data_IF_844554547056
#
_entry.id   IF_844554547056
#
_cell.length_a   1.000
_cell.length_b   1.000
_cell.length_c   1.000
_cell.angle_alpha   90.00
_cell.angle_beta   90.00
_cell.angle_gamma   90.00
#
_symmetry.space_group_name_H-M   'P 1'
#
loop_
_entity.id
_entity.type
_entity.pdbx_description
1 polymer ?
#
# COMPACT_ATOMS: atom_id res chain seq x y z
N UNK A 1 11.92 12.96 -12.95
CA UNK A 1 10.30 12.28 -13.69
C UNK A 1 9.74 13.67 -13.83
N UNK A 2 9.64 14.61 -13.86
CA UNK A 2 8.80 16.10 -14.00
C UNK A 2 9.91 16.12 -15.73
N UNK A 3 10.84 16.71 -15.45
CA UNK A 3 12.04 17.11 -16.37
C UNK A 3 11.78 16.72 -17.78
N UNK A 4 12.26 15.61 -17.07
CA UNK A 4 11.80 14.17 -18.60
C UNK A 4 10.42 14.09 -19.43
N UNK A 5 9.67 13.93 -18.49
CA UNK A 5 8.22 14.13 -18.84
C UNK A 5 7.87 15.50 -19.83
N UNK A 6 8.17 16.45 -19.29
CA UNK A 6 8.13 17.82 -20.12
C UNK A 6 9.37 17.83 -21.26
N UNK A 7 10.41 16.82 -21.22
CA UNK A 7 11.32 16.70 -22.50
C UNK A 7 10.67 15.99 -23.44
N UNK A 8 10.06 15.36 -22.89
CA UNK A 8 9.05 13.72 -23.85
C UNK A 8 7.71 14.34 -24.43
N UNK A 9 7.34 15.57 -23.32
CA UNK A 9 5.66 16.09 -24.16
C UNK A 9 4.43 15.22 -24.11
N UNK A 10 4.81 14.62 -22.83
CA UNK A 10 3.95 13.81 -22.34
C UNK A 10 2.30 14.84 -22.21
N UNK A 11 1.48 14.12 -22.27
CA UNK A 11 0.01 14.41 -21.75
C UNK A 11 -0.36 14.39 -20.19
N UNK A 12 0.40 13.07 -20.06
CA UNK A 12 0.24 12.53 -18.82
C UNK A 12 1.10 11.42 -18.22
N UNK A 13 0.86 10.70 -16.80
CA UNK A 13 1.61 10.02 -15.93
C UNK A 13 0.44 9.27 -15.41
N UNK A 14 1.15 7.80 -14.93
CA UNK A 14 0.32 7.29 -13.85
C UNK A 14 1.40 7.16 -13.30
N UNK A 15 1.57 7.29 -11.58
CA UNK A 15 2.09 7.42 -10.04
C UNK A 15 1.88 6.12 -9.68
N UNK A 16 2.36 5.13 -9.59
CA UNK A 16 2.35 3.91 -8.64
C UNK A 16 2.92 4.22 -7.32
N UNK A 17 2.70 4.03 -6.02
CA UNK A 17 3.55 4.04 -5.35
C UNK A 17 4.25 1.87 -5.22
N UNK A 18 5.39 2.14 -4.66
CA UNK A 18 5.75 1.01 -4.43
C UNK A 18 7.03 1.10 -3.50
N UNK A 19 7.05 0.44 -2.20
CA UNK A 19 8.01 0.27 -1.64
C UNK A 19 7.80 1.02 0.09
N UNK A 20 8.75 0.63 0.46
CA UNK A 20 8.85 1.53 2.37
C UNK A 20 9.49 2.93 2.50
N UNK A 21 9.76 3.61 3.46
CA UNK A 21 10.14 4.67 3.69
C UNK A 21 8.79 5.75 4.15
N UNK A 22 9.32 7.14 3.46
CA UNK A 22 7.94 7.95 3.09
C UNK A 22 7.92 8.43 1.91
N UNK A 23 7.25 7.19 0.68
CA UNK A 23 6.84 7.21 -0.61
C UNK A 23 5.35 8.24 -0.80
N UNK A 24 4.87 8.49 0.06
CA UNK A 24 3.66 8.99 0.42
C UNK A 24 4.01 10.48 -0.25
N UNK A 25 5.10 10.93 0.32
CA UNK A 25 5.58 12.49 -0.06
C UNK A 25 6.40 12.56 -0.97
N UNK A 26 6.95 11.33 -1.86
CA UNK A 26 7.66 11.26 -3.00
C UNK A 26 6.41 11.32 -3.80
N UNK A 27 5.46 10.38 -3.88
CA UNK A 27 4.00 10.50 -4.64
C UNK A 27 3.46 11.81 -4.69
N UNK A 28 3.51 12.73 -3.72
CA UNK A 28 2.48 13.74 -3.47
C UNK A 28 3.54 14.66 -4.19
N UNK A 29 4.94 14.65 -4.48
CA UNK A 29 5.84 15.30 -4.55
C UNK A 29 6.08 15.47 -6.17
N UNK A 30 6.14 13.87 -7.01
CA UNK A 30 5.89 13.80 -8.37
C UNK A 30 4.52 14.31 -9.00
N UNK A 31 3.74 13.74 -8.52
CA UNK A 31 2.29 14.42 -8.54
C UNK A 31 2.18 15.89 -9.11
N UNK A 32 3.17 16.76 -7.96
CA UNK A 32 2.40 18.03 -7.97
C UNK A 32 4.03 18.81 -8.86
N UNK A 33 4.77 18.57 -9.21
CA UNK A 33 5.97 18.69 -10.14
C UNK A 33 5.84 18.15 -11.58
N UNK A 34 4.35 17.51 -11.94
CA UNK A 34 3.92 17.26 -13.36
C UNK A 34 3.00 18.06 -13.20
N UNK A 35 2.21 18.32 -13.06
CA UNK A 35 0.56 19.17 -12.69
C UNK A 35 1.23 20.49 -12.93
N UNK A 36 2.06 20.86 -12.25
CA UNK A 36 2.61 22.39 -12.13
C UNK A 36 3.42 22.23 -13.90
N UNK A 37 3.45 21.44 -14.60
CA UNK A 37 4.15 21.52 -15.94
C UNK A 37 2.28 21.28 -16.90
N UNK A 38 1.56 21.26 -16.28
CA UNK A 38 0.57 20.90 -17.26
C UNK A 38 0.33 19.21 -17.00
N UNK A 39 1.10 18.21 -17.16
CA UNK A 39 1.09 16.94 -17.45
C UNK A 39 -0.15 15.87 -16.12
N UNK A 40 -1.11 15.74 -16.57
CA UNK A 40 -2.06 15.48 -15.93
C UNK A 40 -1.56 13.68 -15.05
N UNK A 41 -2.00 13.79 -14.09
CA UNK A 41 -1.65 12.95 -13.29
C UNK A 41 -2.48 12.12 -12.50
N UNK A 42 -2.41 10.75 -12.55
CA UNK A 42 -3.52 9.51 -11.69
C UNK A 42 -2.14 9.09 -11.02
N UNK A 43 -2.62 9.12 -9.50
CA UNK A 43 -2.33 8.30 -8.46
C UNK A 43 -2.81 6.56 -8.62
N UNK A 44 -1.73 5.83 -7.65
CA UNK A 44 -2.24 4.49 -7.63
C UNK A 44 -1.57 4.25 -6.46
N UNK A 45 -2.15 3.68 -5.15
CA UNK A 45 -1.20 3.93 -3.67
C UNK A 45 -2.34 3.11 -2.88
N UNK A 46 -1.93 2.56 -2.08
CA UNK A 46 -2.53 2.05 -0.98
C UNK A 46 -2.23 3.10 0.47
N UNK A 47 -3.24 3.09 1.76
CA UNK A 47 -3.47 3.80 2.47
C UNK A 47 -3.16 3.27 3.94
N UNK A 48 -3.36 4.43 4.57
CA UNK A 48 -2.94 3.51 6.21
C UNK A 48 -3.82 4.82 7.11
N UNK A 49 -5.07 4.39 6.55
CA UNK A 49 -6.22 4.80 7.39
C UNK A 49 -6.64 4.56 8.49
N UNK A 50 -6.05 4.53 9.55
CA UNK A 50 -6.03 3.89 10.83
C UNK A 50 -7.18 2.55 10.57
N UNK A 51 -7.89 1.30 11.96
CA UNK A 51 -8.21 0.46 11.80
C UNK A 51 -10.12 0.87 11.71
N UNK A 52 -10.01 1.90 11.89
CA UNK A 52 -11.19 2.57 11.76
C UNK A 52 -11.80 3.38 10.65
N UNK A 53 -10.48 3.47 9.63
CA UNK A 53 -10.46 4.46 8.33
C UNK A 53 -10.82 6.02 8.71
N UNK A 54 -10.42 6.12 10.17
CA UNK A 54 -10.86 7.60 10.53
C UNK A 54 -9.65 8.18 10.28
N UNK A 55 -8.34 8.14 10.01
CA UNK A 55 -6.60 8.37 10.12
C UNK A 55 -6.59 9.42 8.84
N UNK A 56 -5.79 10.14 8.70
CA UNK A 56 -5.35 11.05 7.19
C UNK A 56 -4.62 9.54 6.78
N UNK A 57 -5.34 9.82 5.29
CA UNK A 57 -5.03 8.40 4.58
C UNK A 57 -3.05 8.14 3.81
N UNK A 58 -2.79 9.58 3.88
CA UNK A 58 -1.71 9.24 3.15
C UNK A 58 -0.79 10.41 4.68
N UNK A 59 0.65 10.27 4.32
CA UNK A 59 1.53 11.23 5.20
C UNK A 59 1.43 12.41 4.75
N UNK A 60 1.07 12.68 3.68
CA UNK A 60 1.16 14.16 2.58
C UNK A 60 0.26 14.07 1.63
N UNK A 61 -0.21 15.05 1.43
CA UNK A 61 -1.49 15.50 0.95
C UNK A 61 -1.28 17.05 -0.21
N UNK A 62 -1.93 17.05 -1.44
CA UNK A 62 -1.91 18.85 -2.13
C UNK A 62 -3.18 18.79 -3.02
N UNK A 63 -3.45 19.96 -2.96
CA UNK A 63 -4.99 19.70 -3.81
C UNK A 63 -4.65 19.91 -5.35
N UNK A 64 -3.13 19.78 -5.92
CA UNK A 64 -3.11 19.23 -6.94
C UNK A 64 -2.87 17.43 -7.19
N UNK A 65 -3.01 16.89 -6.23
CA UNK A 65 -3.10 15.41 -6.05
C UNK A 65 -4.81 14.91 -6.15
N UNK A 66 -5.75 15.30 -7.11
CA UNK A 66 -7.35 15.39 -6.89
C UNK A 66 -7.59 13.85 -7.89
N UNK A 67 -6.35 13.40 -8.09
CA UNK A 67 -7.12 11.73 -8.87
C UNK A 67 -5.87 11.07 -8.27
N UNK A 68 -6.83 9.91 -7.14
CA UNK A 68 -6.09 9.38 -6.14
C UNK A 68 -6.97 8.11 -6.46
N UNK A 69 -6.41 6.54 -7.01
CA UNK A 69 -6.78 5.58 -6.72
C UNK A 69 -6.55 4.69 -5.44
N UNK A 70 -7.21 4.28 -4.57
CA UNK A 70 -6.74 3.68 -3.43
C UNK A 70 -6.57 1.40 -3.84
N UNK A 71 -6.14 0.91 -3.51
CA UNK A 71 -5.92 -0.27 -3.58
C UNK A 71 -6.75 -1.00 -1.77
N UNK A 72 -6.69 -0.39 -0.96
CA UNK A 72 -7.42 -0.13 0.39
C UNK A 72 -7.23 -0.12 1.38
N UNK A 73 -7.40 0.10 2.20
CA UNK A 73 -6.45 0.63 3.86
C UNK A 73 -6.14 -0.78 4.46
N UNK A 74 -4.70 -0.32 4.52
CA UNK A 74 -3.65 -1.34 5.11
C UNK A 74 -4.14 -1.97 6.43
N UNK A 75 -4.66 -0.78 7.16
CA UNK A 75 -4.78 -0.57 8.43
C UNK A 75 -6.60 -1.42 8.74
N UNK A 76 -6.66 -2.20 8.02
CA UNK A 76 -8.43 -3.09 8.34
C UNK A 76 -8.14 -4.00 8.92
N UNK A 77 -8.62 -4.65 10.18
CA UNK A 77 -8.29 -5.44 10.96
C UNK A 77 -9.12 -6.64 9.99
N UNK A 78 -8.33 -8.00 10.13
CA UNK A 78 -9.06 -9.30 9.92
C UNK A 78 -9.03 -9.79 10.57
N UNK A 79 -9.16 -11.39 10.51
CA UNK A 79 -9.30 -12.31 11.70
C UNK A 79 -9.57 -13.73 10.90
N UNK A 80 -8.02 -13.97 10.71
CA UNK A 80 -8.05 -15.18 9.93
C UNK A 80 -8.38 -16.67 10.91
N UNK A 81 -8.78 -18.00 10.27
CA UNK A 81 -9.28 -19.06 11.37
C UNK A 81 -8.46 -19.90 11.74
N UNK A 82 -8.21 -20.74 12.49
CA UNK A 82 -7.22 -21.43 12.86
C UNK A 82 -7.07 -22.35 11.45
N UNK A 83 -5.82 -22.03 11.48
CA UNK A 83 -5.21 -22.98 10.00
C UNK A 83 -4.93 -24.85 10.13
N UNK A 84 -5.09 -25.62 9.34
CA UNK A 84 -4.64 -27.14 9.91
C UNK A 84 -3.75 -27.01 9.70
N UNK A 85 -2.36 -26.43 9.23
CA UNK A 85 -1.19 -26.36 8.60
C UNK A 85 -0.48 -24.79 8.83
N UNK A 86 0.68 -25.16 9.76
CA UNK A 86 1.23 -23.85 9.91
C UNK A 86 3.02 -24.14 9.89
N UNK A 87 3.46 -23.28 8.66
CA UNK A 87 4.50 -23.33 8.78
C UNK A 87 5.61 -21.96 9.55
N UNK A 88 6.55 -22.58 10.01
CA UNK A 88 7.07 -21.75 11.27
C UNK A 88 6.18 -21.66 12.44
N UNK A 89 7.02 -20.63 13.04
CA UNK A 89 6.30 -20.11 14.49
C UNK A 89 5.24 -18.82 14.31
N UNK A 90 4.05 -19.87 15.01
CA UNK A 90 2.82 -19.14 14.92
C UNK A 90 2.78 -17.59 15.72
N UNK A 91 3.65 -18.04 16.88
CA UNK A 91 4.06 -16.49 17.99
C UNK A 91 4.07 -15.33 16.63
N UNK A 92 5.08 -15.46 15.60
CA UNK A 92 5.25 -13.96 14.80
C UNK A 92 4.11 -13.35 14.76
N UNK A 93 2.51 -13.69 14.60
CA UNK A 93 1.94 -13.14 14.54
C UNK A 93 1.50 -11.73 15.12
N UNK A 94 2.16 -11.60 16.65
CA UNK A 94 2.04 -11.08 17.88
C UNK A 94 2.99 -9.71 17.50
N UNK A 95 4.14 -9.97 16.34
CA UNK A 95 4.98 -8.99 16.21
C UNK A 95 5.42 -8.60 14.85
N UNK A 96 4.87 -9.20 14.04
CA UNK A 96 5.08 -8.92 12.80
C UNK A 96 4.39 -7.44 12.34
N UNK A 97 4.57 -6.67 11.34
CA UNK A 97 4.05 -5.55 10.66
C UNK A 97 2.39 -5.76 10.51
N UNK A 98 1.84 -4.85 11.36
CA UNK A 98 0.28 -5.12 11.76
C UNK A 98 -0.29 -6.27 12.08
N UNK A 99 0.44 -6.81 13.22
CA UNK A 99 0.36 -7.64 14.30
C UNK A 99 0.31 -7.24 15.39
N UNK A 100 0.41 -7.28 16.63
CA UNK A 100 0.20 -6.94 18.12
C UNK A 100 0.07 -7.84 18.86
N UNK A 101 -0.06 -7.71 20.06
CA UNK A 101 -0.11 -8.44 21.50
C UNK A 101 -1.46 -8.60 21.56
N UNK A 102 -1.67 -10.25 21.44
CA UNK A 102 -2.74 -10.83 21.62
C UNK A 102 -3.73 -11.17 20.20
N UNK A 103 -2.88 -10.81 18.72
CA UNK A 103 -3.01 -11.04 17.61
C UNK A 103 -2.91 -12.95 17.53
N UNK A 104 -2.89 -13.79 18.39
CA UNK A 104 -2.90 -15.07 17.80
C UNK A 104 -3.55 -15.22 19.38
N UNK A 105 -4.68 -15.95 18.85
CA UNK A 105 -5.83 -16.63 19.93
C UNK A 105 -5.74 -18.15 20.53
N UNK A 106 -5.78 -18.15 21.76
CA UNK A 106 -5.80 -19.40 22.45
C UNK A 106 -6.58 -20.78 21.30
N UNK A 107 -7.38 -20.47 20.47
CA UNK A 107 -7.94 -21.28 19.47
C UNK A 107 -7.09 -21.54 18.40
N UNK A 108 -6.38 -20.71 18.33
CA UNK A 108 -5.49 -20.62 17.09
C UNK A 108 -5.62 -19.58 15.57
N UNK A 109 -6.72 -19.26 15.71
CA UNK A 109 -7.01 -17.88 15.17
C UNK A 109 -6.21 -16.50 15.35
N UNK A 110 -6.44 -16.00 14.35
CA UNK A 110 -5.19 -14.94 13.79
C UNK A 110 -5.95 -13.63 13.94
N UNK A 111 -5.92 -12.76 14.60
CA UNK A 111 -6.53 -10.80 14.27
C UNK A 111 -5.45 -10.44 14.67
N UNK A 112 -5.26 -9.43 12.92
CA UNK A 112 -4.18 -8.75 12.72
C UNK A 112 -4.84 -7.85 11.61
N UNK A 113 -4.06 -6.61 11.11
CA UNK A 113 -4.79 -5.80 10.55
C UNK A 113 -3.61 -6.41 8.83
N UNK A 114 -4.80 -6.25 7.53
CA UNK A 114 -4.44 -6.89 6.56
C UNK A 114 -2.95 -6.65 5.99
N UNK A 115 -2.41 -5.80 6.30
CA UNK A 115 -0.43 -5.63 5.86
C UNK A 115 -0.49 -6.84 6.59
N UNK A 116 -0.24 -7.15 7.20
CA UNK A 116 0.36 -8.79 7.71
C UNK A 116 0.19 -9.87 6.86
N UNK A 117 -0.42 -9.39 5.34
CA UNK A 117 -0.81 -10.48 4.26
C UNK A 117 0.03 -9.66 3.35
N UNK A 118 1.12 -10.07 2.72
CA UNK A 118 2.54 -9.04 1.91
C UNK A 118 1.07 -9.28 0.50
N UNK A 119 1.12 -7.83 -0.08
CA UNK A 119 -0.29 -7.43 -1.06
C UNK A 119 -1.03 -7.22 -0.94
N UNK A 120 -1.79 -7.17 0.45
CA UNK A 120 -3.21 -7.66 0.27
C UNK A 120 -3.71 -6.48 -0.35
N UNK A 121 -3.16 -5.12 -0.44
CA UNK A 121 -3.60 -3.63 -0.54
C UNK A 121 -2.81 -3.13 -2.21
N UNK A 122 -2.34 -4.36 -2.82
CA UNK A 122 -1.16 -3.64 -4.02
C UNK A 122 -1.21 -3.04 -4.95
N UNK A 123 -0.92 -2.14 -5.12
CA UNK A 123 -1.22 -0.96 -5.74
C UNK A 123 -1.18 -1.16 -7.63
N UNK A 124 0.21 -2.00 -7.67
CA UNK A 124 0.83 -2.62 -8.89
C UNK A 124 -0.18 -3.81 -9.76
N UNK A 125 -1.52 -3.76 -9.31
CA UNK A 125 -2.31 -4.90 -9.72
C UNK A 125 -1.99 -6.50 -9.52
N UNK A 126 -2.60 -7.63 -9.84
CA UNK A 126 -2.43 -8.82 -9.88
C UNK A 126 -1.45 -8.95 -11.10
N UNK A 127 -0.28 -9.63 -11.09
CA UNK A 127 0.09 -10.37 -12.21
C UNK A 127 0.21 -11.75 -11.84
N UNK A 128 0.47 -12.56 -13.01
CA UNK A 128 0.78 -13.97 -13.08
C UNK A 128 2.40 -14.51 -13.45
N UNK A 129 3.50 -12.89 -13.44
CA UNK A 129 4.65 -13.34 -13.67
C UNK A 129 5.04 -13.81 -12.66
N UNK A 130 5.53 -15.77 -12.45
CA UNK A 130 6.50 -16.42 -11.95
C UNK A 130 7.84 -16.87 -12.16
N UNK A 131 8.52 -17.09 -11.05
CA UNK A 131 10.02 -17.69 -11.59
C UNK A 131 9.53 -18.98 -11.76
N UNK A 132 10.16 -19.98 -12.42
CA UNK A 132 10.09 -21.23 -12.62
C UNK A 132 11.25 -21.76 -12.51
N UNK A 133 11.20 -22.72 -11.65
CA UNK A 133 13.04 -23.40 -11.40
C UNK A 133 13.09 -23.90 -12.86
N UNK A 134 14.42 -23.77 -12.90
CA UNK A 134 15.61 -24.47 -14.35
C UNK A 134 15.76 -25.69 -14.04
#
# INVERSE_FOLDING_TARGET
>A
TAKLADMLGLDGAIISQEGFGNPDTDLIMNCTKLEKLGIKTVIVTDEYAGRDGGSQSLADADPLADATVTGGNANEVITLPAMDKVFGSSKSADIIAGGFDGSLAKDGSITVEIQAITGATNELGFNTLTAREI
#
